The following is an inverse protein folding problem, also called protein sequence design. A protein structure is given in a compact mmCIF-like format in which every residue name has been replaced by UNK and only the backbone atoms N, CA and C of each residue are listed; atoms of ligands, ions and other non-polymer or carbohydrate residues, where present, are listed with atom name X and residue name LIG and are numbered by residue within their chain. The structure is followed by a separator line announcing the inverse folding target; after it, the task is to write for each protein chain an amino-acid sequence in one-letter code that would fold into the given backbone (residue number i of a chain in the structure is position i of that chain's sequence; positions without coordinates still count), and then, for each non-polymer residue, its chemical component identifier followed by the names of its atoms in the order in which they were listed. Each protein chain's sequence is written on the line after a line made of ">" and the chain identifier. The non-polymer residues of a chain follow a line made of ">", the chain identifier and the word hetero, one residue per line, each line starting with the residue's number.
data_IF_786034186815
#
_entry.id   IF_786034186815
#
_cell.length_a   1.000
_cell.length_b   1.000
_cell.length_c   1.000
_cell.angle_alpha   90.00
_cell.angle_beta   90.00
_cell.angle_gamma   90.00
#
_symmetry.space_group_name_H-M   'P 1'
#
loop_
_entity.id
_entity.type
_entity.pdbx_description
1 polymer ?
#
# COMPACT_ATOMS: atom_id res chain seq x y z
N UNK A 1 -36.75 -50.35 1.03
CA UNK A 1 -37.69 -51.60 1.13
C UNK A 1 -38.44 -52.23 0.50
N UNK A 2 -38.15 -53.08 -0.83
CA UNK A 2 -38.91 -53.84 -1.90
C UNK A 2 -39.01 -55.04 -1.55
N UNK A 3 -40.62 -55.60 -1.67
CA UNK A 3 -40.94 -56.68 -0.83
C UNK A 3 -40.19 -58.02 -1.88
N UNK A 4 -39.65 -58.96 -1.19
CA UNK A 4 -39.21 -59.88 -1.64
C UNK A 4 -40.21 -61.00 -2.30
N UNK A 5 -40.10 -61.46 -3.76
CA UNK A 5 -41.14 -62.60 -4.43
C UNK A 5 -40.81 -63.82 -4.11
N UNK A 6 -41.30 -64.69 -3.04
CA UNK A 6 -41.05 -65.91 -2.84
C UNK A 6 -42.09 -66.84 -4.76
N UNK A 7 -40.58 -68.22 -4.36
CA UNK A 7 -41.18 -68.75 -6.10
C UNK A 7 -42.42 -69.71 -5.52
N UNK A 8 -43.30 -69.59 -6.59
CA UNK A 8 -44.75 -70.75 -6.39
C UNK A 8 -43.91 -72.41 -7.27
N UNK A 9 -44.10 -73.33 -6.29
CA UNK A 9 -43.66 -74.67 -7.15
C UNK A 9 -44.57 -74.62 -7.51
N UNK A 10 -44.09 -75.11 -9.20
CA UNK A 10 -44.95 -75.58 -10.43
C UNK A 10 -45.45 -77.32 -10.78
N UNK A 11 -45.03 -78.04 -9.40
CA UNK A 11 -44.54 -79.67 -9.75
C UNK A 11 -46.12 -80.19 -9.79
N UNK A 12 -46.96 -79.35 -8.91
CA UNK A 12 -48.70 -79.88 -9.42
C UNK A 12 -49.90 -79.48 -10.11
N UNK A 13 -49.50 -78.80 -11.07
CA UNK A 13 -50.58 -78.10 -11.91
C UNK A 13 -50.69 -78.91 -13.09
N UNK A 14 -49.52 -79.64 -13.47
CA UNK A 14 -49.76 -80.66 -14.90
C UNK A 14 -50.28 -81.73 -14.68
N UNK A 15 -50.52 -82.36 -13.79
CA UNK A 15 -51.26 -83.92 -13.16
C UNK A 15 -52.69 -83.46 -12.78
N UNK A 16 -53.12 -82.27 -12.12
CA UNK A 16 -54.02 -81.88 -12.19
C UNK A 16 -55.24 -81.90 -13.63
N UNK A 17 -54.36 -80.47 -14.42
CA UNK A 17 -54.75 -80.61 -15.64
C UNK A 17 -54.72 -81.71 -16.88
N UNK A 18 -54.53 -82.81 -16.60
CA UNK A 18 -54.59 -83.79 -17.28
C UNK A 18 -55.86 -84.80 -16.47
N UNK A 19 -55.80 -85.00 -15.03
CA UNK A 19 -57.26 -85.33 -14.37
C UNK A 19 -58.44 -84.91 -15.29
N UNK A 20 -58.41 -83.18 -15.09
CA UNK A 20 -59.49 -82.55 -15.61
C UNK A 20 -59.61 -82.62 -16.99
N UNK A 21 -59.02 -82.64 -17.71
CA UNK A 21 -58.62 -83.19 -19.45
C UNK A 21 -59.41 -84.51 -19.85
N UNK A 22 -59.21 -85.11 -18.84
CA UNK A 22 -59.96 -86.64 -19.11
C UNK A 22 -60.92 -86.65 -18.13
N UNK A 23 -61.58 -86.11 -17.90
CA UNK A 23 -62.87 -86.30 -17.03
C UNK A 23 -64.04 -85.52 -18.07
N UNK A 24 -63.46 -84.28 -18.75
CA UNK A 24 -64.07 -83.53 -19.78
C UNK A 24 -64.66 -83.55 -20.70
N UNK A 25 -64.01 -84.97 -21.31
CA UNK A 25 -64.06 -85.73 -22.66
C UNK A 25 -65.20 -87.00 -22.10
N UNK A 26 -65.81 -86.88 -20.94
CA UNK A 26 -66.53 -87.70 -20.64
C UNK A 26 -68.32 -87.43 -20.93
N UNK A 27 -68.87 -86.59 -20.44
CA UNK A 27 -69.87 -85.63 -19.72
C UNK A 27 -70.67 -84.25 -21.07
N UNK A 28 -69.96 -84.90 -22.37
CA UNK A 28 -70.60 -84.00 -23.26
C UNK A 28 -71.46 -84.69 -24.08
N UNK A 29 -72.26 -86.27 -23.70
CA UNK A 29 -73.46 -86.51 -24.47
C UNK A 29 -74.83 -85.64 -24.80
N UNK A 30 -74.59 -85.24 -25.82
CA UNK A 30 -75.90 -84.86 -26.43
C UNK A 30 -77.25 -84.74 -25.51
N UNK A 31 -77.03 -83.73 -25.13
CA UNK A 31 -78.47 -83.09 -24.89
C UNK A 31 -78.67 -82.04 -26.41
N UNK A 32 -79.26 -82.54 -27.53
CA UNK A 32 -79.80 -81.86 -28.24
C UNK A 32 -80.88 -80.54 -27.82
N UNK A 33 -80.26 -79.56 -27.66
CA UNK A 33 -81.10 -78.34 -27.39
C UNK A 33 -81.64 -78.48 -29.22
N UNK A 34 -83.14 -78.30 -28.92
CA UNK A 34 -84.00 -78.05 -29.70
C UNK A 34 -83.60 -76.63 -30.22
N UNK A 35 -83.77 -76.24 -31.98
CA UNK A 35 -83.68 -74.96 -32.72
C UNK A 35 -83.97 -73.72 -31.17
N UNK A 36 -85.03 -73.71 -30.80
CA UNK A 36 -85.94 -72.86 -30.01
C UNK A 36 -84.75 -72.20 -28.93
N UNK A 37 -84.09 -73.69 -27.94
CA UNK A 37 -83.66 -73.44 -26.73
C UNK A 37 -82.13 -73.35 -27.21
N UNK A 38 -81.44 -73.67 -27.95
CA UNK A 38 -80.19 -72.83 -28.99
C UNK A 38 -80.19 -71.30 -29.14
N UNK A 39 -82.01 -71.12 -29.54
CA UNK A 39 -82.12 -69.91 -30.01
C UNK A 39 -82.18 -68.82 -28.86
N UNK A 40 -82.59 -69.31 -27.68
CA UNK A 40 -83.01 -68.17 -26.41
C UNK A 40 -82.13 -68.43 -25.76
N UNK A 41 -80.85 -69.38 -25.68
CA UNK A 41 -79.68 -69.37 -24.99
C UNK A 41 -78.60 -68.64 -25.90
N UNK A 42 -78.86 -67.91 -27.43
CA UNK A 42 -77.88 -67.38 -28.21
C UNK A 42 -78.64 -65.38 -27.77
N UNK A 43 -79.89 -65.40 -27.67
CA UNK A 43 -80.28 -64.42 -26.98
C UNK A 43 -80.12 -64.14 -25.98
N UNK A 44 -80.08 -64.90 -24.85
CA UNK A 44 -79.08 -64.55 -23.14
C UNK A 44 -78.10 -64.35 -23.34
N UNK A 45 -77.03 -64.98 -23.93
CA UNK A 45 -75.57 -64.53 -24.35
C UNK A 45 -75.17 -63.40 -24.73
N UNK A 46 -76.05 -63.06 -25.78
CA UNK A 46 -76.01 -61.95 -26.92
C UNK A 46 -76.44 -60.37 -25.90
N UNK A 47 -77.75 -60.33 -25.13
CA UNK A 47 -77.75 -59.83 -24.01
C UNK A 47 -77.21 -59.56 -23.09
N UNK A 48 -76.05 -60.53 -22.45
CA UNK A 48 -75.25 -60.78 -21.80
C UNK A 48 -73.49 -59.94 -22.29
N UNK A 49 -73.68 -60.07 -23.63
CA UNK A 49 -72.60 -59.67 -24.04
C UNK A 49 -72.78 -58.07 -24.21
N UNK A 50 -74.00 -57.87 -24.71
CA UNK A 50 -74.26 -56.34 -24.35
C UNK A 50 -74.20 -55.89 -23.57
N UNK A 51 -74.35 -56.00 -22.22
CA UNK A 51 -74.24 -55.78 -20.56
C UNK A 51 -72.68 -56.12 -20.56
N UNK A 52 -72.03 -56.64 -20.91
CA UNK A 52 -70.34 -56.97 -20.92
C UNK A 52 -69.75 -55.58 -21.50
N UNK A 53 -70.38 -55.34 -22.95
CA UNK A 53 -69.90 -54.26 -23.70
C UNK A 53 -70.37 -53.02 -23.14
N UNK A 54 -71.50 -52.80 -22.75
CA UNK A 54 -71.48 -51.57 -21.91
C UNK A 54 -70.39 -51.15 -20.47
N UNK A 55 -70.35 -52.44 -19.93
CA UNK A 55 -69.57 -52.07 -18.70
C UNK A 55 -68.13 -52.04 -19.14
N UNK A 56 -67.66 -52.54 -19.77
CA UNK A 56 -66.57 -52.54 -20.43
C UNK A 56 -66.52 -50.81 -21.31
N UNK A 57 -67.47 -50.32 -21.77
CA UNK A 57 -67.07 -49.17 -22.28
C UNK A 57 -67.13 -48.00 -21.03
N UNK A 58 -67.65 -48.56 -19.99
CA UNK A 58 -68.00 -47.58 -18.83
C UNK A 58 -66.38 -47.73 -18.07
N UNK A 59 -65.46 -48.72 -18.28
CA UNK A 59 -64.38 -49.05 -17.55
C UNK A 59 -63.53 -48.51 -18.32
N UNK A 60 -63.41 -47.97 -19.67
CA UNK A 60 -62.95 -47.54 -20.36
C UNK A 60 -62.84 -46.22 -20.21
N UNK A 61 -64.03 -45.63 -19.91
CA UNK A 61 -64.09 -43.91 -19.50
C UNK A 61 -63.71 -43.79 -18.62
N UNK A 62 -63.79 -45.32 -17.12
CA UNK A 62 -62.89 -44.36 -16.12
C UNK A 62 -61.83 -44.50 -15.97
N UNK A 63 -61.60 -45.70 -17.07
CA UNK A 63 -59.98 -45.73 -16.79
C UNK A 63 -59.03 -44.18 -17.49
N UNK A 64 -59.79 -43.65 -18.53
CA UNK A 64 -59.44 -42.34 -19.05
C UNK A 64 -59.61 -41.13 -18.10
N UNK A 65 -60.84 -41.33 -17.66
CA UNK A 65 -61.10 -40.03 -16.13
C UNK A 65 -59.96 -40.23 -15.09
N UNK A 66 -59.44 -41.85 -14.90
CA UNK A 66 -58.18 -41.49 -14.07
C UNK A 66 -56.86 -41.44 -14.65
N UNK A 67 -56.92 -41.79 -15.89
CA UNK A 67 -55.29 -41.24 -16.74
C UNK A 67 -55.36 -40.33 -16.47
N UNK A 68 -56.16 -39.32 -16.92
CA UNK A 68 -56.58 -37.23 -17.04
C UNK A 68 -56.47 -37.33 -15.33
N UNK A 69 -56.52 -37.44 -14.34
CA UNK A 69 -56.68 -37.13 -13.29
C UNK A 69 -55.04 -37.57 -12.65
N UNK A 70 -54.97 -38.31 -13.17
CA UNK A 70 -53.28 -39.15 -12.56
C UNK A 70 -52.20 -37.78 -13.00
N UNK A 71 -52.50 -37.38 -14.32
CA UNK A 71 -51.94 -36.13 -15.21
C UNK A 71 -52.19 -35.25 -14.43
N UNK A 72 -53.05 -34.78 -14.56
CA UNK A 72 -53.37 -33.22 -13.52
C UNK A 72 -52.75 -33.35 -12.29
N UNK A 73 -52.97 -34.13 -11.52
CA UNK A 73 -52.09 -34.49 -9.89
C UNK A 73 -50.58 -34.50 -10.34
N UNK A 74 -49.87 -34.88 -11.15
CA UNK A 74 -48.74 -34.65 -11.42
C UNK A 74 -48.04 -33.83 -11.88
N UNK A 75 -48.85 -32.63 -12.67
CA UNK A 75 -48.66 -31.61 -13.44
C UNK A 75 -48.68 -30.63 -11.94
N UNK A 76 -49.51 -31.14 -11.25
CA UNK A 76 -50.18 -29.82 -9.63
C UNK A 76 -48.57 -30.11 -9.08
N UNK A 77 -48.27 -31.32 -8.87
CA UNK A 77 -47.08 -31.91 -7.84
C UNK A 77 -46.00 -30.80 -8.45
N UNK A 78 -45.83 -31.51 -9.85
CA UNK A 78 -44.45 -30.34 -10.38
C UNK A 78 -44.52 -29.02 -10.18
N UNK A 79 -45.58 -28.32 -10.26
CA UNK A 79 -46.11 -26.69 -10.34
C UNK A 79 -45.49 -26.71 -9.12
N UNK A 80 -45.85 -27.27 -7.73
CA UNK A 80 -46.08 -27.28 -6.29
C UNK A 80 -44.23 -27.38 -6.11
N UNK A 81 -43.49 -28.08 -6.90
CA UNK A 81 -42.22 -28.63 -6.75
C UNK A 81 -41.17 -27.12 -7.20
N UNK A 82 -42.04 -26.72 -8.63
CA UNK A 82 -41.09 -25.76 -8.96
C UNK A 82 -41.27 -24.25 -8.03
N UNK A 83 -43.08 -24.11 -7.22
CA UNK A 83 -42.93 -23.06 -6.42
C UNK A 83 -42.05 -23.19 -5.42
N UNK A 84 -41.92 -24.42 -4.77
CA UNK A 84 -41.39 -24.56 -3.28
C UNK A 84 -39.67 -24.22 -3.74
N UNK A 85 -39.12 -24.97 -4.93
CA UNK A 85 -37.62 -24.35 -5.37
C UNK A 85 -37.41 -22.92 -5.50
N UNK A 86 -38.34 -22.55 -5.91
CA UNK A 86 -38.61 -20.91 -6.39
C UNK A 86 -38.73 -20.21 -5.11
N UNK A 87 -39.09 -20.40 -4.46
CA UNK A 87 -39.70 -20.04 -2.44
C UNK A 87 -37.99 -20.15 -1.63
N UNK A 88 -37.34 -21.42 -1.99
CA UNK A 88 -36.04 -21.68 -1.60
C UNK A 88 -35.30 -21.20 -1.93
N UNK A 89 -34.77 -20.63 -3.30
CA UNK A 89 -33.94 -20.04 -3.38
C UNK A 89 -33.80 -18.96 -3.04
N UNK A 90 -35.20 -17.98 -3.43
CA UNK A 90 -35.16 -16.69 -3.10
C UNK A 90 -34.94 -16.63 -1.76
N UNK A 91 -34.73 -17.62 -0.64
CA UNK A 91 -34.81 -17.36 0.57
C UNK A 91 -33.46 -17.92 1.26
N UNK A 92 -32.88 -18.35 0.60
CA UNK A 92 -31.20 -18.57 0.31
C UNK A 92 -30.54 -17.20 -0.06
N UNK A 93 -31.00 -16.45 -1.31
CA UNK A 93 -30.33 -15.10 -1.64
C UNK A 93 -30.89 -14.23 -0.47
N UNK A 94 -31.61 -14.33 0.60
CA UNK A 94 -32.12 -13.38 1.58
C UNK A 94 -31.53 -13.57 3.01
N UNK A 95 -31.30 -14.83 2.72
CA UNK A 95 -30.08 -15.34 4.25
C UNK A 95 -28.59 -14.83 3.46
N UNK A 96 -28.09 -14.77 2.33
CA UNK A 96 -26.83 -14.74 1.89
C UNK A 96 -27.20 -13.13 1.98
N UNK A 97 -27.83 -12.26 1.48
CA UNK A 97 -27.50 -10.98 1.50
C UNK A 97 -27.20 -10.34 2.96
N UNK A 98 -28.10 -11.11 3.85
CA UNK A 98 -28.67 -10.89 5.58
C UNK A 98 -27.04 -11.08 6.22
N UNK A 99 -26.05 -12.49 5.50
CA UNK A 99 -24.94 -12.75 5.95
C UNK A 99 -23.43 -11.56 5.03
N UNK A 100 -23.78 -11.45 4.43
CA UNK A 100 -22.57 -10.02 3.88
C UNK A 100 -23.30 -9.00 4.60
N UNK A 101 -24.61 -8.28 4.77
CA UNK A 101 -25.01 -7.33 5.18
C UNK A 101 -24.38 -6.82 6.87
N UNK A 102 -24.22 -8.43 7.77
CA UNK A 102 -24.13 -8.30 9.08
C UNK A 102 -22.86 -8.03 8.87
N UNK A 103 -21.59 -9.02 8.06
CA UNK A 103 -19.80 -8.97 7.86
C UNK A 103 -19.73 -7.38 7.52
N UNK A 104 -20.36 -6.78 6.93
CA UNK A 104 -20.42 -5.24 6.63
C UNK A 104 -20.14 -4.29 7.48
N UNK A 105 -21.81 -4.49 8.64
CA UNK A 105 -22.12 -3.78 9.89
C UNK A 105 -20.95 -4.19 11.06
N UNK A 106 -20.26 -5.73 11.16
CA UNK A 106 -19.37 -6.09 12.09
C UNK A 106 -17.90 -5.07 11.38
N UNK A 107 -17.26 -5.26 10.17
CA UNK A 107 -16.35 -4.52 9.93
C UNK A 107 -16.38 -2.78 10.03
N UNK A 108 -17.57 -2.47 9.76
CA UNK A 108 -18.28 -0.63 10.16
C UNK A 108 -18.25 -0.39 11.75
N UNK A 109 -18.35 -1.66 12.39
CA UNK A 109 -18.54 -1.71 14.25
C UNK A 109 -17.28 -1.72 14.44
N UNK A 110 -15.98 -2.69 14.29
CA UNK A 110 -15.11 -2.76 14.20
C UNK A 110 -13.93 -1.52 14.14
N UNK A 111 -14.33 -0.86 12.61
CA UNK A 111 -13.49 -0.08 11.77
C UNK A 111 -13.91 1.47 13.24
N UNK A 112 -14.97 1.59 13.40
CA UNK A 112 -15.31 3.05 14.52
C UNK A 112 -15.17 2.99 15.74
N UNK A 113 -14.89 1.35 16.19
CA UNK A 113 -14.61 1.47 17.78
C UNK A 113 -12.80 1.20 17.43
N UNK A 114 -12.24 1.13 16.71
CA UNK A 114 -10.50 1.32 16.43
C UNK A 114 -10.46 2.96 16.07
N UNK A 115 -11.58 3.74 15.52
CA UNK A 115 -11.47 5.20 15.34
C UNK A 115 -11.50 5.52 16.74
N UNK A 116 -12.49 5.49 17.46
CA UNK A 116 -12.45 5.82 19.02
C UNK A 116 -11.99 5.72 19.85
N UNK A 117 -10.88 4.28 19.93
CA UNK A 117 -9.46 4.14 20.49
C UNK A 117 -8.55 5.28 19.91
N UNK A 118 -8.19 5.10 18.69
CA UNK A 118 -7.00 6.57 18.16
C UNK A 118 -7.58 7.54 18.43
N UNK A 119 -8.81 8.43 18.70
CA UNK A 119 -9.16 9.03 18.90
C UNK A 119 -8.76 9.60 20.68
N UNK A 120 -9.25 8.58 21.72
CA UNK A 120 -9.29 8.61 22.84
C UNK A 120 -7.48 8.44 23.52
N UNK A 121 -6.84 7.92 22.74
CA UNK A 121 -5.33 7.96 22.59
C UNK A 121 -4.88 9.16 22.61
N UNK A 122 -5.28 9.90 21.36
CA UNK A 122 -4.81 11.28 20.93
C UNK A 122 -4.89 12.35 21.92
N UNK A 123 -6.28 12.15 22.22
CA UNK A 123 -6.72 13.46 23.18
C UNK A 123 -5.96 12.90 24.82
N UNK A 124 -5.74 11.96 24.90
CA UNK A 124 -5.11 11.82 25.87
C UNK A 124 -3.64 12.30 25.94
N UNK A 125 -2.78 11.61 24.80
CA UNK A 125 -1.70 12.07 24.35
C UNK A 125 -1.68 13.53 24.62
N UNK A 126 -2.58 14.84 24.03
CA UNK A 126 -2.94 15.85 24.11
C UNK A 126 -2.71 16.61 25.16
N UNK A 127 -3.72 15.89 26.13
CA UNK A 127 -3.94 16.33 28.11
C UNK A 127 -2.82 15.65 28.23
N UNK A 128 -1.58 15.25 27.86
CA UNK A 128 -0.52 14.90 28.75
C UNK A 128 0.29 15.94 28.97
N UNK A 129 0.19 16.23 26.76
CA UNK A 129 1.31 16.98 26.61
C UNK A 129 0.84 18.42 27.10
N UNK A 130 -0.53 18.80 27.48
CA UNK A 130 -0.89 20.34 27.98
C UNK A 130 -0.61 20.15 29.14
N UNK A 131 -0.75 18.93 29.94
CA UNK A 131 -0.42 18.98 31.56
C UNK A 131 1.07 19.24 31.95
N UNK A 132 1.96 18.40 30.91
CA UNK A 132 3.28 18.87 31.04
C UNK A 132 3.83 20.21 30.73
N UNK A 133 3.26 21.35 29.65
CA UNK A 133 3.42 22.34 29.59
C UNK A 133 3.53 23.06 30.75
N UNK A 134 1.79 22.42 31.17
CA UNK A 134 1.37 23.62 32.47
C UNK A 134 1.97 23.44 33.33
N UNK A 135 3.13 22.39 33.83
CA UNK A 135 3.86 22.17 35.01
C UNK A 135 5.36 22.91 34.67
N UNK A 136 5.89 23.23 33.21
CA UNK A 136 7.16 23.31 33.26
C UNK A 136 6.62 24.72 33.22
N UNK A 137 5.69 25.48 32.69
CA UNK A 137 5.35 27.07 32.94
C UNK A 137 4.99 27.34 34.14
N UNK A 138 4.76 26.49 35.01
CA UNK A 138 4.68 26.63 36.58
C UNK A 138 5.83 26.65 37.36
N UNK A 139 6.67 25.64 36.78
CA UNK A 139 8.02 25.64 37.20
C UNK A 139 8.95 27.05 36.70
N UNK A 140 8.36 27.09 35.31
CA UNK A 140 9.15 28.64 35.43
C UNK A 140 8.93 29.76 36.22
N UNK A 141 7.87 30.29 36.18
CA UNK A 141 6.86 30.81 37.43
C UNK A 141 7.87 31.05 38.70
N UNK A 142 7.73 30.01 38.92
CA UNK A 142 8.64 29.26 40.51
C UNK A 142 10.08 30.44 40.42
N UNK A 143 10.44 29.74 39.26
CA UNK A 143 12.12 30.42 39.24
C UNK A 143 12.07 31.82 39.40
N UNK A 144 11.32 31.90 38.19
CA UNK A 144 10.99 34.14 37.92
C UNK A 144 10.97 34.50 39.06
N UNK A 145 9.92 34.05 40.00
CA UNK A 145 9.39 34.66 41.21
C UNK A 145 10.74 34.13 42.71
N UNK A 146 11.04 33.07 42.29
CA UNK A 146 12.71 33.07 42.89
C UNK A 146 13.58 33.89 42.70
N UNK A 147 14.24 34.26 41.64
CA UNK A 147 14.88 35.60 40.77
C UNK A 147 14.41 36.62 41.16
N UNK A 148 13.35 37.29 41.27
CA UNK A 148 12.30 38.63 41.43
C UNK A 148 12.88 38.72 43.25
N UNK A 149 12.86 37.85 43.98
CA UNK A 149 13.08 37.79 45.54
C UNK A 149 14.29 38.16 45.84
N UNK A 150 15.25 37.19 44.89
CA UNK A 150 16.82 37.53 44.94
C UNK A 150 17.52 39.26 44.70
N UNK A 151 16.53 39.79 43.44
CA UNK A 151 17.05 40.89 43.15
C UNK A 151 16.32 42.05 43.98
N UNK A 152 15.48 41.70 45.04
CA UNK A 152 14.92 42.76 45.77
C UNK A 152 15.54 42.94 46.89
N UNK A 153 15.95 41.02 47.68
CA UNK A 153 16.95 41.23 48.78
C UNK A 153 18.26 42.23 48.35
N UNK A 154 18.60 41.73 47.32
CA UNK A 154 20.16 42.75 46.74
C UNK A 154 19.87 44.25 46.71
N UNK A 155 18.68 44.59 46.21
CA UNK A 155 18.24 45.95 46.18
C UNK A 155 18.40 46.33 48.25
N UNK A 156 17.64 45.59 48.64
CA UNK A 156 17.62 45.74 50.33
C UNK A 156 19.14 45.62 50.51
N UNK A 157 19.79 45.35 50.60
CA UNK A 157 21.40 44.96 50.98
C UNK A 157 21.61 46.24 50.60
N UNK A 158 21.86 46.66 49.33
CA UNK A 158 22.35 47.80 48.74
C UNK A 158 21.90 49.13 49.66
N UNK A 159 20.81 49.22 49.28
CA UNK A 159 20.27 50.24 50.12
C UNK A 159 20.44 50.31 51.52
N UNK A 160 20.97 49.29 52.51
CA UNK A 160 21.39 48.88 53.15
C UNK A 160 23.13 49.19 53.52
N UNK A 161 23.63 48.98 52.58
CA UNK A 161 24.95 49.52 52.57
C UNK A 161 25.09 51.05 52.35
N UNK A 162 24.44 51.65 51.19
CA UNK A 162 24.41 53.03 50.82
C UNK A 162 24.07 53.72 52.24
N UNK A 163 23.28 53.43 53.48
CA UNK A 163 22.79 53.84 54.53
C UNK A 163 23.88 53.90 55.48
N UNK A 164 24.96 52.89 55.59
CA UNK A 164 25.82 52.85 56.06
C UNK A 164 27.19 53.77 55.79
N UNK A 165 27.45 53.43 54.52
CA UNK A 165 28.25 54.31 53.51
C UNK A 165 28.36 56.01 53.66
N UNK A 166 26.86 56.57 53.68
CA UNK A 166 26.46 58.31 54.33
C UNK A 166 26.54 58.05 55.71
N UNK A 167 26.48 57.37 56.73
CA UNK A 167 26.83 57.51 57.95
C UNK A 167 28.14 57.51 58.17
N UNK A 168 29.26 56.97 57.66
CA UNK A 168 30.59 57.00 57.53
C UNK A 168 31.03 58.18 57.33
N UNK A 169 30.84 58.28 56.12
CA UNK A 169 30.88 59.54 55.68
C UNK A 169 30.79 61.06 56.32
N UNK A 170 29.95 61.11 57.19
CA UNK A 170 29.19 62.00 57.71
C UNK A 170 29.95 61.73 59.13
N UNK A 171 30.32 60.74 59.71
CA UNK A 171 31.32 60.60 60.81
C UNK A 171 32.50 60.98 60.28
N UNK A 172 33.22 60.61 59.55
CA UNK A 172 34.21 61.16 58.94
C UNK A 172 35.06 62.72 58.74
N UNK A 173 33.63 63.22 58.08
CA UNK A 173 33.76 64.54 58.17
C UNK A 173 33.41 65.45 59.75
N UNK A 174 33.20 64.84 60.39
CA UNK A 174 32.33 65.25 62.04
C UNK A 174 34.05 65.01 62.46
N UNK A 175 35.10 64.20 62.41
CA UNK A 175 36.31 63.94 62.64
C UNK A 175 37.33 64.89 62.18
N UNK A 176 36.86 65.09 60.80
CA UNK A 176 38.27 66.41 59.91
C UNK A 176 37.71 67.64 60.22
N UNK A 177 36.68 68.20 60.97
CA UNK A 177 35.90 69.11 61.58
C UNK A 177 36.68 69.31 62.64
N UNK A 178 36.72 68.39 63.64
CA UNK A 178 37.43 68.22 65.13
C UNK A 178 39.21 68.16 64.96
N UNK A 179 39.43 67.45 64.08
CA UNK A 179 40.93 67.58 63.79
C UNK A 179 41.64 68.93 63.21
N UNK A 180 40.64 69.92 61.95
CA UNK A 180 40.95 70.97 62.05
C UNK A 180 40.92 72.08 63.51
N UNK A 181 40.01 71.56 64.14
CA UNK A 181 40.07 72.54 65.29
C UNK A 181 41.02 72.51 66.15
N UNK A 182 41.21 71.42 66.90
CA UNK A 182 42.30 70.82 67.48
C UNK A 182 44.13 71.25 66.56
N UNK A 183 43.85 71.41 65.72
CA UNK A 183 45.03 71.91 64.81
C UNK A 183 45.27 73.38 64.91
N UNK A 184 44.13 74.19 65.13
CA UNK A 184 43.79 75.27 64.74
C UNK A 184 43.95 76.14 66.39
N UNK A 185 43.95 74.99 67.64
CA UNK A 185 44.13 75.36 68.40
C UNK A 185 45.98 75.07 69.04
N UNK A 186 46.27 74.29 69.07
CA UNK A 186 47.80 73.76 68.37
C UNK A 186 48.98 74.80 68.13
N UNK A 187 48.35 75.28 66.53
CA UNK A 187 48.93 76.65 65.62
C UNK A 187 48.78 77.69 66.65
N UNK A 188 47.56 78.03 67.63
CA UNK A 188 47.70 79.03 68.23
C UNK A 188 48.73 79.02 69.61
N UNK A 189 48.57 77.87 70.18
CA UNK A 189 49.30 77.32 71.36
C UNK A 189 50.98 77.75 70.79
N UNK A 190 51.32 77.06 69.69
CA UNK A 190 52.77 77.05 68.85
C UNK A 190 53.06 78.17 68.73
N UNK A 191 51.95 79.33 68.47
CA UNK A 191 52.16 80.60 67.69
C UNK A 191 52.92 81.15 69.28
N UNK A 192 52.14 80.92 70.54
CA UNK A 192 52.07 81.51 71.53
C UNK A 192 53.57 80.76 72.07
N UNK A 193 53.62 80.03 72.14
CA UNK A 193 55.02 79.16 72.41
C UNK A 193 56.59 79.66 71.63
N UNK A 194 56.16 79.60 70.73
CA UNK A 194 57.09 80.32 69.60
C UNK A 194 57.68 81.54 70.34
N UNK A 195 56.34 82.49 69.98
CA UNK A 195 56.79 84.00 70.82
C UNK A 195 57.33 84.27 72.24
N UNK A 196 56.71 83.37 73.29
CA UNK A 196 57.45 82.94 74.64
C UNK A 196 59.13 82.20 74.65
N UNK A 197 59.34 81.67 73.86
CA UNK A 197 60.70 80.93 73.62
C UNK A 197 61.68 82.07 72.99
N UNK A 198 60.58 82.86 71.88
CA UNK A 198 61.54 84.13 70.99
C UNK A 198 62.12 85.04 72.21
N UNK A 199 60.91 85.35 73.11
CA UNK A 199 61.50 86.24 74.52
C UNK A 199 62.59 85.53 75.68
N UNK A 200 62.12 84.05 75.46
CA UNK A 200 63.77 83.25 76.57
C UNK A 200 64.71 82.81 75.68
N UNK A 201 64.30 82.98 74.08
CA UNK A 201 65.62 82.80 74.18
C UNK A 201 65.82 84.36 73.71
N UNK A 202 66.02 85.21 72.79
CA UNK A 202 66.30 86.53 73.72
C UNK A 202 67.27 87.21 75.09
N UNK A 203 66.03 86.43 75.91
CA UNK A 203 66.58 86.60 77.31
C UNK A 203 68.40 85.49 77.36
N UNK A 204 67.79 84.04 77.36
CA UNK A 204 69.26 83.20 76.75
C UNK A 204 70.55 84.04 76.08
N UNK A 205 69.92 84.29 74.66
CA UNK A 205 71.16 84.88 73.63
C UNK A 205 72.07 86.09 74.36
N UNK A 206 70.95 87.32 75.34
CA UNK A 206 71.59 87.93 75.88
C UNK A 206 72.31 87.56 77.38
N UNK A 207 71.58 86.46 77.72
CA UNK A 207 72.39 85.33 79.13
C UNK A 207 74.04 84.31 78.58
N UNK A 208 73.81 84.42 77.49
CA UNK A 208 74.80 83.09 77.08
C UNK A 208 75.69 84.38 76.00
N UNK A 209 75.32 85.34 75.67
CA UNK A 209 76.20 85.88 74.84
C UNK A 209 77.33 86.79 76.30
N UNK A 210 76.59 87.28 77.29
CA UNK A 210 77.57 87.23 78.66
C UNK A 210 78.39 86.02 79.05
N UNK A 211 77.81 84.76 79.65
CA UNK A 211 78.18 83.88 80.02
C UNK A 211 79.19 83.19 78.45
N UNK A 212 79.03 82.88 77.17
CA UNK A 212 80.42 82.97 76.13
C UNK A 212 81.29 83.92 76.35
N UNK A 213 80.86 85.59 76.72
CA UNK A 213 82.02 86.13 77.25
C UNK A 213 83.19 85.77 78.31
N UNK A 214 82.19 84.69 78.84
CA UNK A 214 83.05 84.29 80.26
C UNK A 214 82.91 82.92 80.58
N UNK A 215 82.43 82.09 79.40
CA UNK A 215 82.94 80.31 79.78
C UNK A 215 83.94 79.94 77.87
N UNK A 216 83.94 81.03 77.47
CA UNK A 216 85.04 80.81 75.91
C UNK A 216 86.45 80.34 76.62
N UNK A 217 86.42 79.78 77.37
CA UNK A 217 87.73 78.91 77.86
C UNK A 217 87.72 77.27 79.08
N UNK A 218 87.45 76.34 77.75
CA UNK A 218 87.82 75.21 77.87
C UNK A 218 87.60 73.77 77.00
N UNK A 219 89.12 73.48 76.24
CA UNK A 219 89.53 72.92 75.02
C UNK A 219 88.79 71.80 74.74
N UNK A 220 88.11 70.88 76.69
CA UNK A 220 87.54 69.77 76.37
C UNK A 220 85.83 69.71 75.63
N UNK A 221 85.19 70.96 76.25
CA UNK A 221 83.90 71.09 75.30
C UNK A 221 83.80 70.95 73.88
N UNK A 222 84.72 71.26 73.50
CA UNK A 222 84.79 71.33 72.04
C UNK A 222 85.33 69.99 71.33
N UNK A 223 85.51 69.41 72.04
CA UNK A 223 86.32 67.79 71.17
C UNK A 223 85.08 66.85 71.69
N UNK A 224 83.98 66.92 72.87
CA UNK A 224 82.85 66.22 72.78
C UNK A 224 81.85 66.39 72.38
N UNK A 225 82.15 67.54 71.88
CA UNK A 225 80.21 68.46 70.96
C UNK A 225 80.92 67.71 69.63
N UNK A 226 82.21 67.73 68.71
CA UNK A 226 83.16 67.48 67.94
C UNK A 226 82.31 65.52 67.63
N UNK A 227 82.94 65.18 69.06
CA UNK A 227 82.25 63.20 69.01
C UNK A 227 81.00 63.50 68.87
N UNK A 228 79.97 63.77 69.73
CA UNK A 228 78.55 64.12 69.49
C UNK A 228 78.22 64.19 67.60
N UNK A 229 78.51 65.32 67.37
CA UNK A 229 78.33 65.44 66.10
C UNK A 229 79.03 64.23 65.08
N UNK A 230 80.07 63.53 65.40
CA UNK A 230 80.58 62.48 64.37
C UNK A 230 79.73 61.28 65.00
N UNK A 231 78.73 60.83 65.57
CA UNK A 231 78.24 59.67 66.50
C UNK A 231 76.50 59.85 65.85
N UNK A 232 75.98 61.41 65.91
CA UNK A 232 74.84 61.57 65.40
C UNK A 232 74.95 61.77 63.87
N UNK A 233 76.01 61.97 62.95
CA UNK A 233 76.65 61.80 61.67
C UNK A 233 76.54 60.08 61.02
N UNK A 234 76.88 59.44 62.06
CA UNK A 234 76.54 57.86 61.29
C UNK A 234 75.54 57.21 61.95
N UNK A 235 74.60 57.80 63.42
CA UNK A 235 73.75 57.17 63.38
C UNK A 235 72.55 57.37 62.31
N UNK A 236 72.75 59.32 61.49
CA UNK A 236 71.57 59.43 60.57
C UNK A 236 72.18 58.32 59.38
N UNK A 237 73.37 57.97 58.75
CA UNK A 237 73.46 56.96 58.19
C UNK A 237 72.98 55.65 58.32
N UNK A 238 72.97 55.40 59.06
CA UNK A 238 72.23 54.51 59.87
C UNK A 238 70.99 53.98 59.56
N UNK A 239 70.11 55.05 59.98
CA UNK A 239 68.96 55.04 60.36
C UNK A 239 68.49 55.53 58.26
N UNK A 240 68.69 56.22 57.39
CA UNK A 240 68.79 56.54 56.13
C UNK A 240 69.07 54.99 55.67
N UNK A 241 69.74 54.25 56.16
CA UNK A 241 70.49 52.69 55.42
C UNK A 241 68.93 51.86 55.25
N UNK A 242 68.63 51.89 57.24
CA UNK A 242 67.48 50.89 57.37
C UNK A 242 66.37 51.45 56.81
N UNK A 243 65.98 52.78 56.42
CA UNK A 243 64.57 53.30 55.81
C UNK A 243 64.93 53.07 54.52
N UNK A 244 65.84 53.02 53.73
CA UNK A 244 66.18 52.47 52.41
C UNK A 244 65.88 50.44 52.13
N UNK A 245 66.23 50.24 53.46
CA UNK A 245 66.16 48.51 53.79
C UNK A 245 64.36 47.96 53.43
N UNK A 246 64.09 48.89 54.34
CA UNK A 246 62.33 48.95 55.15
C UNK A 246 61.73 49.22 53.65
N UNK A 247 61.59 50.18 53.31
CA UNK A 247 61.13 51.06 51.60
C UNK A 247 61.67 49.63 50.68
N UNK A 248 62.29 48.86 50.52
CA UNK A 248 62.74 47.83 49.34
C UNK A 248 62.10 46.44 50.15
N UNK A 249 62.27 45.96 51.17
CA UNK A 249 61.61 45.07 51.79
C UNK A 249 59.39 45.23 51.91
N UNK A 250 59.44 46.29 51.93
CA UNK A 250 58.03 46.42 51.20
C UNK A 250 57.27 46.62 49.76
N UNK A 251 58.20 47.16 49.09
CA UNK A 251 57.68 46.78 47.94
C UNK A 251 58.32 45.24 47.23
N UNK A 252 58.99 44.95 48.11
CA UNK A 252 59.23 43.40 47.44
C UNK A 252 58.09 42.37 47.91
N UNK A 253 57.63 43.00 48.90
CA UNK A 253 55.97 42.42 49.51
C UNK A 253 55.17 42.49 48.55
N UNK A 254 54.80 43.88 48.24
CA UNK A 254 53.96 44.41 47.53
C UNK A 254 53.57 43.54 46.25
N UNK A 255 55.15 43.90 45.87
CA UNK A 255 55.19 42.94 44.06
C UNK A 255 54.77 41.16 44.58
N UNK A 256 55.46 40.53 45.82
CA UNK A 256 55.02 39.09 46.37
C UNK A 256 53.72 39.09 46.33
N UNK A 257 52.92 40.29 46.66
CA UNK A 257 51.39 40.13 46.88
C UNK A 257 50.78 39.86 45.89
N UNK A 258 51.00 40.79 44.52
CA UNK A 258 50.58 41.46 43.18
C UNK A 258 50.84 40.10 42.58
N UNK A 259 52.19 38.82 42.34
CA UNK A 259 52.10 37.53 41.71
C UNK A 259 51.21 36.49 42.30
N UNK A 260 51.25 36.49 43.61
CA UNK A 260 50.08 35.64 44.24
C UNK A 260 49.15 35.98 44.14
N UNK A 261 48.43 37.11 43.64
CA UNK A 261 46.83 37.20 42.84
C UNK A 261 46.96 36.65 41.73
N UNK A 262 47.98 37.48 40.91
CA UNK A 262 47.85 36.81 39.14
C UNK A 262 48.30 35.51 39.07
N UNK A 263 48.73 34.85 39.76
CA UNK A 263 48.74 33.56 40.14
C UNK A 263 47.86 32.64 40.23
N UNK A 264 46.81 33.48 41.05
CA UNK A 264 45.35 32.80 41.44
C UNK A 264 44.50 33.05 40.60
N UNK A 265 44.54 34.19 39.98
CA UNK A 265 43.29 34.42 38.99
C UNK A 265 43.49 33.03 37.39
N UNK A 266 45.04 33.30 36.96
CA UNK A 266 45.45 32.47 35.74
C UNK A 266 45.21 30.87 36.45
N UNK A 267 44.98 30.49 38.00
CA UNK A 267 44.71 28.96 37.87
C UNK A 267 43.04 28.80 37.63
N UNK A 268 42.43 29.70 38.29
CA UNK A 268 40.74 30.08 38.41
C UNK A 268 40.60 29.90 36.52
N UNK A 269 41.26 30.55 35.54
CA UNK A 269 40.94 30.34 33.97
C UNK A 269 41.34 29.75 33.73
N UNK A 270 42.43 29.11 33.90
CA UNK A 270 43.17 27.22 33.72
C UNK A 270 41.83 26.59 34.15
N UNK A 271 41.18 26.27 35.56
CA UNK A 271 40.33 25.44 35.39
C UNK A 271 38.92 25.70 34.79
N UNK A 272 38.89 27.05 34.59
CA UNK A 272 37.52 26.83 33.52
C UNK A 272 38.07 26.83 31.91
N UNK A 273 39.15 26.82 31.43
CA UNK A 273 39.65 26.66 30.33
C UNK A 273 39.64 25.06 30.22
N UNK A 274 39.87 24.22 31.37
CA UNK A 274 39.88 22.95 31.35
C UNK A 274 38.25 22.17 31.20
N UNK A 275 37.71 22.80 31.85
CA UNK A 275 36.02 22.24 31.96
C UNK A 275 35.50 22.94 31.27
N UNK A 276 35.58 23.75 30.04
CA UNK A 276 34.93 23.89 28.94
C UNK A 276 35.47 23.04 27.82
N UNK A 277 36.60 23.03 27.97
CA UNK A 277 37.51 21.34 27.46
C UNK A 277 36.26 20.20 27.26
N UNK A 278 36.95 20.00 28.50
CA UNK A 278 35.81 18.79 28.84
C UNK A 278 34.39 18.50 27.95
N UNK A 279 33.66 19.87 28.19
CA UNK A 279 32.27 19.88 27.62
C UNK A 279 32.21 20.29 26.23
N UNK A 280 33.10 20.72 25.37
CA UNK A 280 33.03 20.68 24.07
C UNK A 280 33.82 19.24 23.68
N UNK A 281 34.57 18.58 24.58
CA UNK A 281 34.89 16.67 24.19
C UNK A 281 33.67 16.32 24.21
N UNK A 282 32.84 16.46 25.34
CA UNK A 282 31.95 15.52 24.89
C UNK A 282 30.50 15.97 24.56
N UNK A 283 30.70 17.18 23.73
CA UNK A 283 29.91 17.52 22.49
C UNK A 283 30.46 16.98 21.23
N UNK A 284 31.48 17.13 21.13
CA UNK A 284 32.24 16.71 20.13
C UNK A 284 32.44 14.84 19.25
N UNK A 285 32.01 14.61 20.97
CA UNK A 285 31.78 12.95 20.72
C UNK A 285 30.27 12.37 20.72
N UNK A 286 29.00 13.87 20.98
CA UNK A 286 28.34 13.47 21.04
C UNK A 286 27.95 13.15 19.27
N UNK A 287 28.33 14.55 18.83
CA UNK A 287 28.08 14.86 17.52
C UNK A 287 28.96 13.57 16.60
N UNK A 288 29.79 13.05 17.03
CA UNK A 288 30.68 12.17 16.58
C UNK A 288 29.13 10.61 16.07
N UNK A 289 28.97 10.88 17.31
CA UNK A 289 27.80 9.32 17.55
C UNK A 289 26.56 9.39 16.93
N UNK A 290 26.22 10.86 16.57
CA UNK A 290 24.78 11.10 16.02
C UNK A 290 25.18 11.32 14.33
N UNK A 291 26.32 11.22 13.75
CA UNK A 291 27.46 10.98 12.60
C UNK A 291 26.95 9.72 12.13
N UNK A 292 27.96 8.96 13.13
CA UNK A 292 27.87 7.30 12.22
C UNK A 292 26.67 7.11 12.70
N UNK A 293 25.42 7.07 13.21
CA UNK A 293 24.16 6.66 13.34
C UNK A 293 23.73 7.04 11.68
N UNK A 294 23.69 8.36 11.68
CA UNK A 294 23.21 9.19 10.16
C UNK A 294 23.80 8.14 8.84
N UNK A 295 24.97 8.16 9.09
CA UNK A 295 25.68 7.07 8.03
C UNK A 295 25.22 6.18 7.56
N UNK A 296 24.95 5.05 9.13
CA UNK A 296 24.28 3.94 8.80
C UNK A 296 22.91 4.13 8.49
N UNK A 297 21.88 4.95 8.41
CA UNK A 297 20.56 5.14 7.96
C UNK A 297 20.86 5.34 6.51
N UNK A 298 21.79 6.16 6.00
CA UNK A 298 22.02 6.59 4.77
C UNK A 298 22.76 5.44 4.15
N UNK A 299 23.04 4.47 4.46
CA UNK A 299 23.73 3.11 3.79
C UNK A 299 22.43 2.48 3.86
N UNK A 300 21.23 2.20 4.65
CA UNK A 300 20.39 1.24 4.85
C UNK A 300 19.29 2.14 3.59
N UNK A 301 19.50 3.50 2.97
CA UNK A 301 18.33 3.90 2.36
C UNK A 301 19.13 3.90 1.10
N UNK A 302 20.17 4.22 0.67
CA UNK A 302 20.68 3.73 -0.39
C UNK A 302 20.64 2.18 -0.52
N UNK A 303 20.89 0.80 -0.03
CA UNK A 303 20.64 -0.28 -0.14
C UNK A 303 19.34 -0.27 -0.67
N UNK A 304 18.29 0.50 0.39
CA UNK A 304 16.66 0.11 -0.16
C UNK A 304 16.69 0.90 -1.02
N UNK A 305 17.34 1.73 -1.93
CA UNK A 305 16.97 2.64 -3.11
C UNK A 305 17.65 1.77 -4.51
N UNK A 306 18.39 1.15 -4.00
CA UNK A 306 18.67 -0.12 -5.02
C UNK A 306 18.19 -1.04 -5.28
N UNK A 307 17.11 -1.74 -3.99
CA UNK A 307 16.76 -2.87 -4.37
C UNK A 307 15.35 -2.22 -5.40
N UNK A 308 14.76 -1.02 -4.76
CA UNK A 308 13.34 -0.66 -5.26
C UNK A 308 14.15 -0.36 -7.54
N UNK A 309 14.79 0.49 -7.45
CA UNK A 309 15.81 0.43 -8.99
C UNK A 309 16.04 -0.46 -9.65
N UNK A 310 16.40 -1.84 -8.75
CA UNK A 310 16.26 -3.33 -9.09
C UNK A 310 14.50 -4.29 -9.68
N UNK A 311 13.87 -3.22 -8.88
CA UNK A 311 12.41 -4.07 -8.68
C UNK A 311 11.32 -3.37 -9.60
N UNK A 312 12.13 -2.29 -9.85
CA UNK A 312 10.82 -1.23 -10.92
C UNK A 312 11.87 -1.75 -12.23
N UNK A 313 12.84 -2.65 -12.80
CA UNK A 313 13.29 -2.70 -14.14
C UNK A 313 12.55 -4.43 -13.95
N UNK A 314 12.51 -4.78 -13.24
CA UNK A 314 11.88 -6.71 -13.18
C UNK A 314 9.99 -5.91 -13.47
N UNK A 315 9.85 -5.21 -12.66
CA UNK A 315 8.37 -4.94 -12.99
C UNK A 315 8.28 -4.51 -14.93
N UNK A 316 9.28 -3.36 -15.29
CA UNK A 316 9.32 -3.30 -16.03
C UNK A 316 9.45 -4.48 -17.33
N UNK A 317 10.18 -5.27 -17.06
CA UNK A 317 10.18 -6.18 -17.96
C UNK A 317 9.08 -7.08 -17.91
N UNK A 318 8.78 -7.39 -17.01
CA UNK A 318 7.07 -8.47 -16.76
C UNK A 318 5.98 -7.85 -17.41
N UNK A 319 5.92 -6.37 -17.31
CA UNK A 319 4.85 -5.46 -17.94
C UNK A 319 4.97 -5.78 -19.44
N UNK A 320 6.47 -5.33 -19.91
CA UNK A 320 6.22 -5.78 -21.47
C UNK A 320 6.06 -6.91 -22.41
N UNK A 321 6.52 -7.83 -20.79
CA UNK A 321 6.09 -9.56 -21.47
C UNK A 321 4.75 -9.55 -21.40
N UNK A 322 4.29 -9.26 -20.84
CA UNK A 322 2.74 -9.02 -20.53
C UNK A 322 1.92 -8.44 -21.35
N UNK A 323 2.09 -7.27 -22.07
CA UNK A 323 1.50 -6.52 -23.22
C UNK A 323 1.89 -7.47 -24.52
N UNK A 324 3.16 -7.78 -24.39
CA UNK A 324 3.42 -8.94 -25.90
C UNK A 324 2.60 -10.16 -25.84
N UNK A 325 2.50 -10.35 -24.64
CA UNK A 325 1.75 -11.92 -24.66
C UNK A 325 0.10 -11.31 -25.20
N UNK A 326 -0.29 -10.21 -24.83
CA UNK A 326 -1.61 -9.53 -24.95
C UNK A 326 -1.65 -9.45 -26.20
N UNK A 327 -0.57 -8.64 -26.99
CA UNK A 327 -1.09 -8.68 -28.47
C UNK A 327 -1.17 -10.20 -29.16
N UNK A 328 -0.26 -11.01 -28.49
CA UNK A 328 -0.19 -12.25 -29.42
C UNK A 328 -1.51 -13.06 -29.44
N UNK A 329 -2.20 -12.99 -27.81
CA UNK A 329 -3.39 -13.28 -27.90
C UNK A 329 -4.41 -13.12 -28.33
N UNK A 330 -4.22 -11.61 -29.15
CA UNK A 330 -5.46 -10.64 -29.67
C UNK A 330 -4.99 -10.95 -31.01
N UNK A 331 -3.68 -11.35 -31.60
CA UNK A 331 -3.35 -11.66 -33.24
C UNK A 331 -4.28 -13.21 -33.23
N UNK A 332 -4.04 -13.58 -31.77
CA UNK A 332 -4.61 -15.45 -32.40
C UNK A 332 -6.00 -15.25 -32.16
N UNK A 333 -6.85 -14.33 -31.63
CA UNK A 333 -8.10 -13.95 -31.39
C UNK A 333 -8.48 -13.64 -32.63
N UNK A 334 -7.85 -12.69 -33.19
CA UNK A 334 -8.56 -12.25 -34.85
C UNK A 334 -8.58 -13.91 -35.96
N UNK A 335 -6.96 -14.42 -36.01
CA UNK A 335 -6.83 -15.56 -36.50
C UNK A 335 -8.30 -16.54 -36.16
N UNK A 336 -8.65 -16.94 -34.99
CA UNK A 336 -9.95 -17.67 -34.95
C UNK A 336 -11.19 -17.06 -35.24
N UNK A 337 -11.24 -15.73 -35.39
CA UNK A 337 -12.58 -15.41 -35.69
C UNK A 337 -12.61 -15.78 -37.62
N UNK A 338 -11.15 -14.59 -38.39
CA UNK A 338 -11.24 -15.08 -39.70
C UNK A 338 -11.13 -17.41 -40.19
N UNK A 339 -10.92 -18.13 -39.05
CA UNK A 339 -11.90 -19.35 -39.88
C UNK A 339 -12.46 -19.63 -39.10
N UNK A 340 -13.42 -18.54 -38.34
CA UNK A 340 -14.84 -19.26 -37.75
C UNK A 340 -15.46 -18.72 -39.01
N UNK A 341 -15.39 -17.43 -39.30
CA UNK A 341 -15.73 -16.66 -40.23
C UNK A 341 -16.00 -17.70 -41.95
N UNK A 342 -14.61 -18.38 -42.25
CA UNK A 342 -14.43 -18.99 -43.14
C UNK A 342 -15.48 -20.54 -43.38
N UNK A 343 -15.66 -21.24 -41.98
CA UNK A 343 -15.97 -22.36 -41.58
C UNK A 343 -17.81 -22.41 -41.37
N UNK A 344 -18.21 -20.83 -40.97
CA UNK A 344 -19.80 -20.36 -41.34
C UNK A 344 -20.26 -20.22 -42.72
N UNK A 345 -18.76 -19.98 -43.45
CA UNK A 345 -19.51 -19.56 -45.83
C UNK A 345 -19.56 -21.32 -45.84
N UNK A 346 -18.25 -22.16 -45.63
CA UNK A 346 -18.49 -23.70 -46.04
C UNK A 346 -19.43 -24.09 -45.49
N UNK A 347 -20.45 -23.81 -44.14
CA UNK A 347 -21.39 -24.28 -43.70
C UNK A 347 -22.67 -24.01 -44.40
N UNK A 348 -22.26 -22.83 -45.21
CA UNK A 348 -24.10 -22.51 -45.73
C UNK A 348 -23.93 -22.44 -47.32
N UNK A 349 -22.04 -22.80 -47.48
CA UNK A 349 -22.44 -23.55 -48.74
C UNK A 349 -23.06 -25.23 -49.27
N UNK A 350 -22.23 -26.06 -48.09
CA UNK A 350 -22.92 -27.41 -48.19
C UNK A 350 -24.46 -27.32 -47.64
N UNK A 351 -25.57 -26.15 -47.09
CA UNK A 351 -26.41 -26.23 -46.38
C UNK A 351 -27.24 -25.98 -48.18
N UNK A 352 -26.40 -24.75 -48.65
CA UNK A 352 -27.50 -24.88 -50.37
C UNK A 352 -26.70 -25.95 -51.35
N UNK A 353 -25.92 -26.82 -51.25
CA UNK A 353 -25.76 -27.81 -52.15
C UNK A 353 -26.82 -29.05 -51.68
N UNK A 354 -26.89 -28.59 -49.77
CA UNK A 354 -27.89 -30.07 -49.41
C UNK A 354 -29.11 -29.66 -50.18
N UNK A 355 -29.21 -28.58 -50.46
CA UNK A 355 -31.23 -28.16 -51.06
C UNK A 355 -31.27 -28.33 -52.06
N UNK A 356 -30.18 -28.24 -52.96
CA UNK A 356 -29.79 -28.11 -54.70
C UNK A 356 -30.25 -29.81 -54.74
N UNK A 357 -29.46 -30.91 -53.71
CA UNK A 357 -29.14 -31.85 -54.21
C UNK A 357 -31.01 -32.85 -53.72
N UNK A 358 -31.65 -32.29 -52.76
CA UNK A 358 -33.22 -32.27 -52.40
C UNK A 358 -33.38 -32.19 -53.47
N UNK A 359 -33.65 -31.20 -54.39
CA UNK A 359 -34.79 -30.76 -55.32
C UNK A 359 -34.51 -31.48 -56.02
N UNK A 360 -32.87 -31.56 -56.84
CA UNK A 360 -33.00 -32.96 -57.63
C UNK A 360 -33.40 -34.44 -57.08
N UNK A 361 -33.18 -34.98 -56.17
CA UNK A 361 -33.78 -36.21 -55.95
C UNK A 361 -35.57 -36.30 -56.05
N UNK A 362 -35.71 -34.89 -55.59
CA UNK A 362 -37.54 -34.86 -56.01
C UNK A 362 -37.70 -34.43 -57.45
N UNK A 363 -37.08 -34.20 -57.90
CA UNK A 363 -37.22 -33.94 -59.48
C UNK A 363 -36.63 -35.24 -60.31
N UNK A 364 -35.92 -35.96 -59.70
CA UNK A 364 -35.70 -37.72 -60.15
C UNK A 364 -36.81 -38.53 -59.77
N UNK A 365 -37.68 -38.01 -58.76
CA UNK A 365 -38.67 -39.09 -58.48
C UNK A 365 -39.80 -38.57 -59.16
N UNK A 366 -40.12 -37.21 -59.64
CA UNK A 366 -41.30 -37.19 -60.56
C UNK A 366 -40.84 -37.64 -61.80
N UNK A 367 -39.60 -37.61 -62.33
CA UNK A 367 -39.46 -37.89 -63.96
C UNK A 367 -39.00 -39.60 -63.90
N UNK A 368 -39.11 -39.95 -62.94
CA UNK A 368 -39.06 -41.57 -62.41
C UNK A 368 -40.52 -41.58 -62.75
N UNK A 369 -41.24 -41.28 -62.04
CA UNK A 369 -42.81 -41.41 -62.45
C UNK A 369 -43.60 -40.96 -63.38
N UNK A 370 -42.99 -39.84 -64.27
CA UNK A 370 -43.88 -40.08 -65.44
C UNK A 370 -42.65 -41.46 -67.01
N UNK A 371 -41.59 -41.38 -66.37
CA UNK A 371 -40.97 -42.59 -67.45
C UNK A 371 -41.73 -44.10 -66.72
N UNK A 372 -42.45 -44.27 -65.80
CA UNK A 372 -43.17 -45.46 -65.12
C UNK A 372 -44.73 -45.25 -66.08
N UNK A 373 -45.65 -44.25 -65.73
CA UNK A 373 -46.67 -43.81 -66.50
C UNK A 373 -46.24 -44.39 -68.17
N UNK A 374 -45.37 -43.68 -68.50
CA UNK A 374 -45.02 -43.65 -70.15
C UNK A 374 -45.03 -45.49 -70.24
N UNK A 375 -44.00 -46.21 -69.82
CA UNK A 375 -44.24 -47.89 -69.40
C UNK A 375 -45.36 -48.29 -69.41
N UNK A 376 -45.97 -48.61 -68.42
CA UNK A 376 -47.16 -48.39 -68.09
C UNK A 376 -48.36 -48.51 -68.97
N UNK A 377 -48.38 -46.91 -69.95
CA UNK A 377 -49.02 -46.49 -71.40
C UNK A 377 -48.36 -47.68 -72.20
N UNK A 378 -47.07 -47.78 -72.41
CA UNK A 378 -46.66 -48.72 -73.59
C UNK A 378 -47.43 -50.30 -73.10
N UNK A 379 -47.17 -50.92 -72.09
CA UNK A 379 -47.82 -52.41 -71.82
C UNK A 379 -48.86 -51.88 -71.84
N UNK A 380 -49.85 -50.98 -72.01
CA UNK A 380 -51.77 -50.99 -71.77
C UNK A 380 -51.98 -51.06 -73.37
N UNK A 381 -50.79 -50.69 -74.07
CA UNK A 381 -51.10 -50.79 -75.64
C UNK A 381 -50.95 -52.03 -76.58
N UNK A 382 -50.05 -52.62 -75.66
CA UNK A 382 -50.11 -54.35 -76.28
C UNK A 382 -51.22 -54.85 -75.66
N UNK A 383 -51.72 -54.52 -74.67
CA UNK A 383 -52.93 -54.74 -74.13
C UNK A 383 -54.59 -55.08 -74.57
N UNK A 384 -54.42 -53.46 -74.84
CA UNK A 384 -55.77 -52.87 -75.31
C UNK A 384 -56.00 -52.89 -77.13
N UNK A 385 -54.88 -52.97 -77.80
CA UNK A 385 -55.12 -52.25 -79.78
C UNK A 385 -55.31 -50.86 -79.35
N UNK A 386 -55.52 -49.91 -78.91
CA UNK A 386 -55.50 -48.94 -79.09
C UNK A 386 -54.69 -48.03 -80.77
N UNK A 387 -55.48 -47.33 -81.30
CA UNK A 387 -54.57 -45.91 -82.33
C UNK A 387 -53.40 -45.59 -82.59
N UNK A 388 -52.59 -45.58 -83.05
CA UNK A 388 -51.11 -45.46 -82.82
C UNK A 388 -51.07 -43.52 -83.07
N UNK A 389 -52.29 -43.00 -83.14
CA UNK A 389 -51.84 -41.71 -83.40
C UNK A 389 -52.08 -40.72 -81.78
N UNK A 390 -53.10 -41.84 -80.79
CA UNK A 390 -53.39 -41.44 -79.39
C UNK A 390 -52.11 -41.78 -78.53
N UNK A 391 -51.35 -43.22 -78.83
CA UNK A 391 -49.82 -43.36 -78.59
C UNK A 391 -49.32 -42.35 -78.68
N UNK A 392 -48.91 -41.39 -80.23
CA UNK A 392 -48.01 -40.70 -80.29
C UNK A 392 -48.44 -39.33 -79.34
N UNK A 393 -49.66 -39.09 -79.11
CA UNK A 393 -49.99 -37.72 -78.61
C UNK A 393 -49.50 -37.70 -77.11
N UNK A 394 -49.86 -39.29 -76.66
CA UNK A 394 -49.56 -39.18 -74.97
C UNK A 394 -48.14 -39.28 -74.69
N UNK A 395 -47.46 -39.77 -75.41
CA UNK A 395 -46.49 -40.27 -75.45
C UNK A 395 -45.32 -38.38 -75.55
N UNK A 396 -45.95 -37.82 -76.80
CA UNK A 396 -45.58 -36.57 -77.18
C UNK A 396 -45.85 -35.39 -75.68
N UNK A 397 -47.17 -35.75 -74.49
CA UNK A 397 -47.07 -35.33 -73.88
C UNK A 397 -46.84 -35.56 -72.55
N UNK A 398 -46.43 -36.79 -72.33
CA UNK A 398 -44.79 -37.18 -71.41
C UNK A 398 -43.47 -36.64 -71.42
N UNK A 399 -43.29 -36.83 -72.79
CA UNK A 399 -42.05 -35.97 -73.38
C UNK A 399 -41.99 -34.67 -73.27
N UNK A 400 -42.88 -33.93 -73.08
CA UNK A 400 -43.22 -32.74 -72.66
C UNK A 400 -42.87 -32.38 -71.31
N UNK A 401 -43.87 -33.05 -70.72
CA UNK A 401 -43.73 -32.98 -69.55
C UNK A 401 -42.34 -33.46 -68.57
N UNK A 402 -41.85 -34.54 -69.62
CA UNK A 402 -39.98 -34.44 -69.20
C UNK A 402 -39.42 -33.37 -69.28
N UNK A 403 -39.73 -32.96 -70.96
CA UNK A 403 -38.74 -31.90 -71.25
C UNK A 403 -38.98 -30.76 -70.05
N UNK A 404 -40.25 -30.24 -69.64
CA UNK A 404 -39.97 -29.26 -69.26
C UNK A 404 -39.55 -29.49 -67.29
N UNK A 405 -40.15 -30.38 -67.17
CA UNK A 405 -38.86 -30.62 -65.63
C UNK A 405 -36.98 -30.15 -66.05
N UNK A 406 -36.76 -31.25 -67.32
CA UNK A 406 -35.98 -31.16 -67.61
C UNK A 406 -34.72 -29.14 -67.72
N UNK A 407 -36.09 -28.43 -68.32
CA UNK A 407 -35.81 -27.01 -68.81
C UNK A 407 -35.79 -26.67 -66.96
N UNK A 408 -36.32 -27.19 -66.06
CA UNK A 408 -36.23 -26.75 -64.57
C UNK A 408 -35.51 -27.13 -63.73
N UNK A 409 -34.67 -28.62 -64.06
CA UNK A 409 -33.67 -29.03 -63.70
C UNK A 409 -32.38 -28.37 -63.92
N UNK A 410 -32.00 -27.14 -63.19
CA UNK A 410 -31.10 -26.28 -64.02
C UNK A 410 -29.64 -26.46 -63.19
N UNK A 411 -29.61 -27.64 -64.14
CA UNK A 411 -28.01 -28.41 -63.96
C UNK A 411 -27.69 -28.71 -65.07
N UNK A 412 -26.97 -27.81 -66.25
CA UNK A 412 -25.95 -28.16 -67.25
C UNK A 412 -25.27 -27.08 -67.80
N UNK A 413 -24.00 -26.70 -67.65
CA UNK A 413 -23.32 -25.37 -68.37
C UNK A 413 -23.84 -24.52 -67.60
N UNK A 414 -23.42 -24.10 -66.42
CA UNK A 414 -23.31 -22.82 -66.17
C UNK A 414 -21.15 -23.09 -65.71
N UNK A 415 -20.60 -22.21 -66.83
CA UNK A 415 -18.85 -22.48 -67.10
C UNK A 415 -18.55 -21.49 -65.30
N UNK A 416 -19.57 -20.96 -64.37
CA UNK A 416 -19.12 -20.44 -63.53
C UNK A 416 -18.53 -21.22 -62.11
N UNK A 417 -19.06 -22.25 -62.23
CA UNK A 417 -18.37 -23.12 -60.61
C UNK A 417 -17.15 -23.61 -61.38
N UNK A 418 -16.43 -23.77 -62.07
CA UNK A 418 -15.03 -23.57 -62.90
C UNK A 418 -13.99 -22.33 -63.02
N UNK A 419 -14.85 -20.75 -62.49
CA UNK A 419 -14.25 -19.80 -62.79
C UNK A 419 -13.34 -19.69 -61.36
N UNK A 420 -14.43 -19.82 -60.64
CA UNK A 420 -13.69 -19.30 -59.05
C UNK A 420 -13.06 -20.26 -57.77
N UNK A 421 -12.98 -21.23 -58.31
CA UNK A 421 -11.71 -22.40 -58.48
C UNK A 421 -10.84 -23.13 -59.83
N UNK A 422 -10.30 -21.77 -60.26
CA UNK A 422 -8.64 -21.35 -60.67
C UNK A 422 -8.12 -22.15 -59.40
N UNK A 423 -7.07 -23.38 -59.70
CA UNK A 423 -6.24 -23.53 -59.08
C UNK A 423 -4.33 -22.82 -59.59
N UNK A 424 -4.94 -21.21 -59.74
CA UNK A 424 -3.91 -20.59 -60.01
C UNK A 424 -3.38 -19.73 -58.96
N UNK A 425 -3.61 -19.59 -57.80
CA UNK A 425 -3.39 -18.69 -56.51
C UNK A 425 -2.93 -19.16 -55.53
N UNK A 426 -1.54 -20.03 -56.06
CA UNK A 426 -0.91 -20.85 -55.35
C UNK A 426 0.73 -20.51 -56.01
N UNK A 427 0.75 -19.68 -56.91
CA UNK A 427 2.22 -18.98 -57.89
C UNK A 427 1.82 -17.79 -57.90
N UNK A 428 1.05 -16.17 -57.74
CA UNK A 428 1.14 -15.56 -57.99
C UNK A 428 1.82 -14.54 -57.30
N UNK A 429 3.34 -13.72 -57.12
CA UNK A 429 3.90 -13.27 -56.09
C UNK A 429 3.36 -12.29 -55.57
N UNK A 430 2.13 -11.56 -56.68
CA UNK A 430 1.70 -10.27 -55.85
C UNK A 430 0.97 -10.85 -55.19
N UNK A 431 -0.24 -11.87 -54.96
CA UNK A 431 -0.81 -12.28 -53.83
C UNK A 431 -0.36 -12.79 -52.61
N UNK A 432 0.65 -13.55 -52.48
CA UNK A 432 1.67 -13.58 -51.97
C UNK A 432 2.26 -12.63 -51.00
N UNK A 433 2.65 -11.78 -51.54
CA UNK A 433 2.70 -10.18 -50.88
C UNK A 433 1.51 -9.45 -50.21
N UNK A 434 0.78 -9.76 -51.20
CA UNK A 434 -0.69 -9.21 -50.25
C UNK A 434 -0.71 -10.10 -48.90
N UNK A 435 -1.04 -11.45 -48.74
CA UNK A 435 -1.82 -12.24 -47.99
C UNK A 435 -0.31 -12.34 -47.05
N UNK A 436 1.22 -11.78 -47.14
CA UNK A 436 1.78 -11.90 -45.86
C UNK A 436 1.75 -10.15 -45.22
N UNK A 437 1.15 -9.21 -46.23
CA UNK A 437 0.97 -7.99 -45.54
C UNK A 437 0.05 -7.85 -44.81
N UNK A 438 -1.30 -8.54 -45.27
CA UNK A 438 -2.22 -9.11 -44.74
C UNK A 438 -2.15 -10.11 -42.98
N UNK A 439 -1.39 -10.88 -43.04
CA UNK A 439 -0.52 -11.63 -41.93
C UNK A 439 0.29 -10.60 -41.24
N UNK A 440 0.27 -9.54 -41.26
CA UNK A 440 1.41 -8.72 -40.07
C UNK A 440 2.71 -8.93 -39.87
N UNK A 441 3.46 -9.73 -40.78
CA UNK A 441 4.70 -9.75 -40.81
C UNK A 441 5.40 -9.32 -42.15
N UNK A 442 5.51 -7.63 -41.74
CA UNK A 442 6.70 -7.49 -42.41
C UNK A 442 7.32 -6.82 -41.05
N UNK A 443 8.54 -7.41 -40.72
CA UNK A 443 9.83 -6.83 -40.11
C UNK A 443 10.67 -5.83 -41.01
N UNK A 444 9.75 -4.55 -40.51
CA UNK A 444 10.76 -3.30 -41.65
C UNK A 444 11.95 -3.70 -41.07
N UNK A 445 12.88 -3.97 -41.71
CA UNK A 445 13.92 -3.62 -41.87
C UNK A 445 14.47 -2.22 -41.81
N UNK A 446 14.20 -1.48 -40.68
CA UNK A 446 15.14 0.33 -40.88
C UNK A 446 16.79 -0.38 -40.60
N UNK A 447 17.43 -0.73 -41.67
CA UNK A 447 18.72 -0.47 -41.73
C UNK A 447 19.23 0.90 -42.25
N UNK A 448 19.50 1.20 -40.76
CA UNK A 448 19.91 2.84 -40.12
C UNK A 448 21.91 2.26 -40.36
N UNK A 449 22.11 2.02 -41.43
CA UNK A 449 23.89 2.46 -41.68
C UNK A 449 24.11 3.89 -42.05
N UNK A 450 24.53 4.06 -40.84
CA UNK A 450 25.36 5.07 -40.81
C UNK A 450 26.17 5.09 -39.23
N UNK A 451 27.57 4.47 -39.42
CA UNK A 451 28.41 4.85 -40.23
C UNK A 451 29.49 6.18 -39.53
N UNK A 452 30.15 6.11 -38.11
CA UNK A 452 31.53 5.97 -38.57
C UNK A 452 32.55 6.19 -37.78
N UNK A 453 33.14 5.27 -37.33
CA UNK A 453 34.40 5.66 -36.46
C UNK A 453 35.27 7.00 -36.97
N UNK A 454 34.89 7.54 -35.63
CA UNK A 454 35.95 8.55 -35.91
C UNK A 454 36.40 8.83 -34.64
N UNK A 455 37.90 8.67 -34.32
CA UNK A 455 38.34 9.42 -33.30
C UNK A 455 39.25 8.89 -31.72
N UNK A 456 39.75 7.52 -32.11
CA UNK A 456 41.32 7.89 -31.17
C UNK A 456 41.46 8.91 -30.10
N UNK A 457 41.72 8.48 -29.50
CA UNK A 457 42.74 9.25 -28.71
C UNK A 457 43.09 10.67 -28.19
N UNK A 458 43.14 11.27 -27.02
CA UNK A 458 43.55 12.15 -26.32
C UNK A 458 43.16 11.90 -24.41
N UNK A 459 44.35 11.49 -23.83
CA UNK A 459 45.40 12.50 -22.75
C UNK A 459 44.98 12.90 -21.97
N UNK A 460 44.71 12.85 -20.89
CA UNK A 460 46.09 12.44 -19.98
C UNK A 460 45.57 13.06 -18.18
N UNK A 461 46.05 12.83 -17.27
CA UNK A 461 46.34 13.38 -16.30
C UNK A 461 44.85 13.97 -15.53
N UNK A 462 44.86 14.17 -14.10
CA UNK A 462 45.92 13.80 -12.65
C UNK A 462 44.75 13.01 -11.87
N UNK A 463 45.11 11.86 -10.80
CA UNK A 463 46.44 11.81 -10.06
C UNK A 463 45.72 10.55 -8.93
N UNK A 464 46.88 9.84 -8.30
CA UNK A 464 48.19 9.90 -7.26
C UNK A 464 46.58 10.45 -5.66
N UNK A 465 46.56 9.06 -4.89
CA UNK A 465 47.39 8.24 -4.64
C UNK A 465 46.54 6.91 -3.40
N UNK A 466 47.37 6.28 -3.46
CA UNK A 466 47.44 5.18 -2.10
C UNK A 466 47.07 6.11 -0.97
N UNK A 467 46.76 5.81 0.33
CA UNK A 467 47.60 5.00 0.92
C UNK A 467 46.59 4.07 1.90
N UNK A 468 46.47 2.59 2.30
CA UNK A 468 46.46 1.92 3.77
C UNK A 468 47.75 2.66 4.52
N UNK A 469 47.63 2.95 5.30
CA UNK A 469 48.87 3.08 6.88
C UNK A 469 48.01 3.17 8.00
N UNK A 470 47.72 1.87 8.72
CA UNK A 470 48.91 0.91 9.68
C UNK A 470 49.46 2.59 10.69
N UNK A 471 48.26 2.47 11.46
CA UNK A 471 48.50 2.53 13.17
C UNK A 471 47.21 2.72 14.15
#
# INVERSE_FOLDING_TARGET
>A
MGPKKEPLDTKGRKDVLRALKKHLSKEIEVDTFTAADQAYLEYWTAEKIKQIDVLKDLLDKRNLENEALKSLLQETKNKFGQSIDELRTKVNKKCDEIAELTEQNHSLLDNRDSNIKSFEEQLNNERSKFEETKEKLTCEIKILNSKLNNVEHFRAEREHLIEKHVALQNYLKDLEERAASIVHVYQRLDLINKDRMGQELKDRLLKLSIEFQEASQTETTRSLIRENIAINNELGGHIGSWQALHDENYELKKQRSFLITELRSEEVLKEKCLSLNVLQTEVIERLAYEQRKLELFHKETNDLQQLIISLEKKLGTTTAEATEAELEANLLLQAKHNLMTQVNELEHDCMILSNIIYDEEINLKKALLFVAEAQDFRQRKERLKFSNEHLRNKLMDTLKKLTDLLKDTRFLWTDDMARETSVGTLYDPDYAEKYWRNLGIIIERKLTKKSVEDKEVSISKEGSDSSQDSD
#
